data_IF_670579954671
#
_entry.id   IF_670579954671
#
_cell.length_a   1.000
_cell.length_b   1.000
_cell.length_c   1.000
_cell.angle_alpha   90.00
_cell.angle_beta   90.00
_cell.angle_gamma   90.00
#
_symmetry.space_group_name_H-M   'P 1'
#
loop_
_entity.id
_entity.type
_entity.pdbx_description
1 polymer ?
#
# COMPACT_ATOMS: atom_id res chain seq x y z
N UNK A 1 -13.99 -5.22 -20.01
CA UNK A 1 -13.51 -4.00 -18.51
C UNK A 1 -13.00 -5.61 -17.68
N UNK A 2 -12.11 -4.38 -17.06
CA UNK A 2 -11.46 -5.85 -16.16
C UNK A 2 -11.81 -5.75 -14.77
N UNK A 3 -11.56 -7.05 -14.22
CA UNK A 3 -11.90 -6.84 -12.62
C UNK A 3 -11.46 -5.95 -11.60
N UNK A 4 -12.34 -5.21 -10.90
CA UNK A 4 -12.67 -4.42 -9.88
C UNK A 4 -12.49 -4.55 -8.93
N UNK A 5 -11.64 -4.84 -7.75
CA UNK A 5 -11.62 -4.95 -6.26
C UNK A 5 -11.17 -3.66 -5.69
N UNK A 6 -12.44 -3.66 -4.60
CA UNK A 6 -12.28 -1.85 -3.64
C UNK A 6 -11.72 -2.76 -2.67
N UNK A 7 -11.28 -1.99 -1.48
CA UNK A 7 -10.92 -2.75 0.02
C UNK A 7 -10.35 -1.15 0.48
N UNK A 8 -9.95 -1.52 1.59
CA UNK A 8 -9.47 -0.41 2.78
C UNK A 8 -7.93 -0.83 3.36
N UNK A 9 -6.51 0.17 3.19
CA UNK A 9 -5.57 0.17 4.23
C UNK A 9 -5.67 -0.07 5.55
N UNK A 10 -5.97 -1.66 5.28
CA UNK A 10 -5.99 -2.13 6.82
C UNK A 10 -7.31 -2.43 7.42
N UNK A 11 -7.45 -3.33 8.48
CA UNK A 11 -8.85 -3.44 9.23
C UNK A 11 -9.08 -3.71 10.57
N UNK A 12 -7.13 -3.40 11.10
CA UNK A 12 -7.78 -3.22 13.03
C UNK A 12 -6.98 -1.72 13.37
N UNK A 13 -7.42 -0.79 12.58
CA UNK A 13 -7.41 0.60 13.20
C UNK A 13 -8.34 0.96 14.48
N UNK A 14 -7.20 1.41 15.50
CA UNK A 14 -8.30 1.70 16.61
C UNK A 14 -9.77 2.54 16.45
N UNK A 15 -9.33 3.38 15.86
CA UNK A 15 -10.97 4.21 15.47
C UNK A 15 -11.85 3.43 14.85
N UNK A 16 -11.55 2.94 13.93
CA UNK A 16 -12.17 1.87 13.19
C UNK A 16 -13.43 1.05 14.34
N UNK A 17 -12.35 0.15 15.19
CA UNK A 17 -12.62 -0.42 15.94
C UNK A 17 -13.71 0.20 16.84
N UNK A 18 -13.33 1.21 17.38
CA UNK A 18 -14.44 2.04 18.57
C UNK A 18 -15.62 2.58 17.46
N UNK A 19 -15.58 2.96 16.05
CA UNK A 19 -16.68 2.97 15.09
C UNK A 19 -18.01 2.55 15.12
N UNK A 20 -17.83 1.46 16.01
CA UNK A 20 -18.98 0.59 15.85
C UNK A 20 -18.86 -0.52 14.63
N UNK A 21 -18.23 0.38 13.47
CA UNK A 21 -18.63 -0.78 12.06
C UNK A 21 -18.13 -2.43 12.69
N UNK A 22 -17.65 -2.27 13.47
CA UNK A 22 -17.45 -4.45 14.03
C UNK A 22 -18.91 -4.66 14.35
N UNK A 23 -19.29 -5.67 13.99
CA UNK A 23 -20.47 -5.97 14.91
C UNK A 23 -19.90 -6.28 16.42
N UNK A 24 -21.45 -6.44 17.38
CA UNK A 24 -20.37 -7.08 18.69
C UNK A 24 -19.73 -8.32 18.85
N UNK A 25 -20.30 -9.26 18.07
CA UNK A 25 -19.41 -11.06 17.62
C UNK A 25 -18.22 -10.47 17.40
N UNK A 26 -17.72 -9.58 16.56
CA UNK A 26 -16.77 -9.23 16.06
C UNK A 26 -15.53 -9.29 17.01
N UNK A 27 -15.05 -9.75 18.53
CA UNK A 27 -14.04 -9.14 19.19
C UNK A 27 -12.77 -9.13 19.42
N UNK A 28 -12.62 -10.37 18.18
CA UNK A 28 -10.96 -10.76 18.64
C UNK A 28 -10.49 -10.47 17.26
N UNK A 29 -9.46 -10.42 17.43
CA UNK A 29 -8.64 -9.68 15.55
C UNK A 29 -9.02 -10.99 14.75
N UNK A 30 -9.16 -12.39 15.11
CA UNK A 30 -9.90 -13.45 14.05
C UNK A 30 -11.19 -13.24 13.66
N UNK A 31 -12.04 -12.95 14.30
CA UNK A 31 -13.41 -12.42 13.87
C UNK A 31 -13.69 -11.39 13.08
N UNK A 32 -12.82 -10.34 13.77
CA UNK A 32 -12.45 -8.82 12.80
C UNK A 32 -12.35 -9.36 11.11
N UNK A 33 -10.74 -9.67 11.14
CA UNK A 33 -10.46 -10.20 9.65
C UNK A 33 -11.75 -11.20 8.51
N UNK A 34 -12.12 -12.17 9.33
CA UNK A 34 -13.16 -13.03 8.70
C UNK A 34 -14.37 -12.15 8.72
N UNK A 35 -14.89 -11.17 9.58
CA UNK A 35 -16.20 -10.28 9.07
C UNK A 35 -15.63 -9.30 8.16
N UNK A 36 -14.71 -8.74 7.85
CA UNK A 36 -13.66 -7.44 7.03
C UNK A 36 -13.95 -8.35 5.47
N UNK A 37 -13.20 -9.72 5.38
CA UNK A 37 -13.34 -10.04 3.89
C UNK A 37 -14.65 -10.68 3.92
N UNK A 38 -16.09 -10.91 4.62
CA UNK A 38 -17.36 -10.83 3.87
C UNK A 38 -17.54 -9.58 3.15
N UNK A 39 -17.28 -8.44 3.33
CA UNK A 39 -17.18 -7.36 3.00
C UNK A 39 -16.18 -6.95 1.99
N UNK A 40 -15.36 -6.89 1.94
CA UNK A 40 -14.16 -6.45 0.71
C UNK A 40 -13.66 -7.70 0.29
N UNK A 41 -12.74 -8.12 -1.46
CA UNK A 41 -12.58 -8.94 -1.80
C UNK A 41 -10.59 -8.94 -1.83
N UNK A 42 -10.88 -7.38 -1.04
CA UNK A 42 -9.14 -7.29 -0.94
C UNK A 42 -8.72 -6.18 0.74
N UNK A 43 -7.08 -6.13 0.97
CA UNK A 43 -7.14 -5.16 1.88
C UNK A 43 -6.01 -5.19 1.69
N UNK A 44 -5.02 -3.56 1.66
CA UNK A 44 -3.88 -3.62 2.17
C UNK A 44 -3.33 -3.93 3.65
N UNK A 45 -2.28 -4.50 4.28
CA UNK A 45 -1.70 -4.05 5.00
C UNK A 45 -0.10 -3.54 5.53
N UNK A 46 -0.85 -2.12 6.32
CA UNK A 46 0.26 -1.45 6.31
C UNK A 46 0.95 -1.51 7.23
N UNK A 47 0.93 -2.49 8.35
CA UNK A 47 1.50 -2.90 9.51
C UNK A 47 2.81 -3.40 9.26
N UNK A 48 3.05 -3.82 8.23
CA UNK A 48 4.37 -4.61 7.55
C UNK A 48 5.24 -3.40 7.34
N UNK A 49 5.16 -2.50 6.86
CA UNK A 49 5.85 -0.60 7.01
C UNK A 49 6.86 -0.62 8.30
N UNK A 50 5.82 -0.63 9.25
CA UNK A 50 6.09 -0.89 10.77
C UNK A 50 7.46 -2.16 11.08
N UNK A 51 6.96 -3.07 10.73
CA UNK A 51 7.72 -4.41 11.46
C UNK A 51 7.51 -5.31 10.33
N UNK A 52 8.59 -6.25 9.88
CA UNK A 52 8.71 -7.44 9.56
C UNK A 52 7.23 -8.36 9.88
N UNK A 53 6.45 -8.81 8.97
CA UNK A 53 6.00 -9.64 9.45
C UNK A 53 6.04 -11.19 9.84
N UNK A 54 5.54 -11.77 10.66
CA UNK A 54 6.01 -13.25 11.18
C UNK A 54 5.03 -14.14 10.16
N UNK A 55 5.72 -15.21 9.77
CA UNK A 55 5.08 -16.21 8.61
C UNK A 55 4.35 -16.76 9.31
N UNK A 56 4.48 -17.05 10.97
CA UNK A 56 2.83 -17.75 11.34
C UNK A 56 1.77 -16.77 11.19
N UNK A 57 1.73 -15.79 11.38
CA UNK A 57 0.93 -14.23 10.85
C UNK A 57 0.37 -14.60 9.49
N UNK A 58 0.99 -14.31 8.15
CA UNK A 58 0.87 -14.46 7.36
C UNK A 58 -0.13 -15.82 6.94
N UNK A 59 -0.01 -16.59 7.33
CA UNK A 59 -0.43 -18.25 7.24
C UNK A 59 -2.12 -18.33 8.02
N UNK A 60 -2.25 -17.09 9.48
CA UNK A 60 -3.19 -17.06 10.25
C UNK A 60 -4.41 -16.03 9.03
N UNK A 61 -3.70 -15.33 8.58
CA UNK A 61 -4.40 -14.41 7.59
C UNK A 61 -4.48 -15.07 6.41
N UNK A 62 -3.89 -16.24 5.87
CA UNK A 62 -4.71 -16.93 4.94
C UNK A 62 -5.84 -17.99 4.89
N UNK A 63 -5.72 -18.36 6.32
CA UNK A 63 -6.69 -19.21 7.02
C UNK A 63 -7.93 -18.81 7.17
N UNK A 64 -8.04 -17.79 7.70
CA UNK A 64 -8.74 -16.83 8.05
C UNK A 64 -9.78 -15.84 6.42
N UNK A 65 -9.48 -16.31 5.68
CA UNK A 65 -9.95 -15.84 4.56
C UNK A 65 -11.01 -16.45 3.55
N UNK A 66 -11.48 -16.30 2.59
CA UNK A 66 -12.19 -17.02 1.67
C UNK A 66 -11.53 -17.19 0.76
N UNK A 67 -11.42 -18.35 -0.15
CA UNK A 67 -10.56 -18.36 -1.22
C UNK A 67 -11.35 -17.28 -2.50
N UNK A 68 -9.91 -16.59 -3.11
CA UNK A 68 -10.40 -15.50 -4.14
C UNK A 68 -9.39 -14.11 -3.29
N UNK A 69 -9.62 -14.19 -2.01
CA UNK A 69 -9.51 -12.75 -1.27
C UNK A 69 -8.21 -12.36 -1.83
N UNK A 70 -7.51 -10.68 -1.69
CA UNK A 70 -6.03 -10.69 -2.02
C UNK A 70 -5.77 -9.89 -0.46
N UNK A 71 -4.42 -10.13 -0.69
CA UNK A 71 -3.67 -9.25 0.09
C UNK A 71 -2.12 -8.49 -0.36
N UNK A 72 -2.57 -6.88 -0.51
CA UNK A 72 -1.45 -6.23 -0.47
C UNK A 72 -0.69 -5.91 0.28
N UNK A 73 0.66 -5.71 -0.06
CA UNK A 73 1.23 -5.86 1.29
C UNK A 73 2.39 -5.01 1.29
N UNK A 74 2.28 -4.23 2.26
CA UNK A 74 3.35 -2.70 1.87
C UNK A 74 4.79 -2.92 2.50
N UNK A 75 5.35 -2.53 2.12
CA UNK A 75 6.98 -2.77 1.93
C UNK A 75 7.29 -2.38 3.49
N UNK A 76 8.45 -2.83 4.12
CA UNK A 76 8.95 -2.84 4.92
C UNK A 76 9.45 -1.02 4.91
N UNK A 77 9.83 -0.38 5.91
CA UNK A 77 10.29 1.01 5.59
C UNK A 77 11.71 1.26 5.08
N UNK A 78 12.47 -0.07 5.20
CA UNK A 78 13.87 0.01 5.30
C UNK A 78 14.23 -0.19 3.79
N UNK A 79 13.42 -1.01 3.15
CA UNK A 79 13.51 -1.32 1.45
C UNK A 79 12.68 0.00 0.47
N UNK A 80 12.24 0.80 1.48
CA UNK A 80 11.61 2.56 0.61
C UNK A 80 12.44 3.31 1.16
N UNK A 81 13.84 3.42 1.25
CA UNK A 81 14.37 4.28 1.89
C UNK A 81 13.75 5.06 3.07
N UNK A 82 12.88 4.82 3.80
CA UNK A 82 12.47 5.63 4.98
C UNK A 82 13.17 5.43 6.05
N UNK A 83 13.09 6.48 7.24
CA UNK A 83 14.15 6.21 8.53
C UNK A 83 13.58 5.33 9.44
N UNK A 84 14.11 3.87 9.60
CA UNK A 84 13.41 2.42 10.52
C UNK A 84 14.03 2.86 11.34
N UNK A 85 13.23 2.40 12.26
CA UNK A 85 13.78 2.55 14.00
C UNK A 85 14.71 1.06 13.48
N UNK A 86 15.31 1.43 14.46
CA UNK A 86 16.40 -0.15 14.59
C UNK A 86 15.64 -1.36 15.34
N UNK A 87 14.83 -0.85 16.37
CA UNK A 87 13.96 -1.64 17.56
C UNK A 87 13.36 -2.78 16.40
N UNK A 88 12.29 -2.07 15.06
CA UNK A 88 12.01 -2.57 13.67
C UNK A 88 12.53 -3.81 13.29
N UNK A 89 13.66 -3.62 13.21
CA UNK A 89 14.60 -5.06 13.01
C UNK A 89 14.37 -6.25 13.57
N UNK A 90 14.51 -7.04 12.84
CA UNK A 90 15.14 -8.32 13.90
C UNK A 90 15.89 -8.39 15.00
N UNK A 91 15.75 -9.38 16.40
CA UNK A 91 16.63 -8.86 17.61
C UNK A 91 18.02 -9.00 16.82
N UNK A 92 18.70 -10.23 16.28
CA UNK A 92 19.60 -10.63 15.87
C UNK A 92 20.27 -9.45 14.73
N UNK A 93 19.40 -8.99 14.35
CA UNK A 93 20.01 -8.14 12.96
C UNK A 93 20.17 -6.18 13.41
N UNK A 94 19.37 -5.96 14.81
CA UNK A 94 19.83 -4.99 15.37
C UNK A 94 21.23 -4.77 15.44
N UNK A 95 21.88 -5.54 16.43
CA UNK A 95 23.38 -4.82 16.63
C UNK A 95 24.41 -4.50 15.48
N UNK A 96 24.25 -5.35 14.18
CA UNK A 96 24.81 -5.12 12.94
C UNK A 96 24.33 -3.85 12.00
N UNK A 97 22.78 -3.47 12.75
CA UNK A 97 22.20 -2.35 11.92
C UNK A 97 22.81 -0.79 12.64
N UNK A 98 23.12 -1.54 14.37
CA UNK A 98 22.91 -0.25 14.81
C UNK A 98 24.61 0.51 14.47
N UNK A 99 23.79 1.81 14.46
CA UNK A 99 25.50 3.15 14.11
C UNK A 99 25.17 3.25 15.51
N UNK A 100 26.43 3.34 16.29
CA UNK A 100 26.50 3.90 17.53
C UNK A 100 25.61 5.14 18.03
N UNK A 101 24.37 4.75 18.58
CA UNK A 101 23.66 5.89 19.51
C UNK A 101 22.60 6.23 18.49
N UNK A 102 22.30 5.66 17.20
CA UNK A 102 21.06 5.94 16.22
C UNK A 102 20.05 5.15 16.66
N UNK A 103 18.69 5.77 17.02
CA UNK A 103 17.18 5.11 16.74
C UNK A 103 16.72 4.48 15.65
N UNK A 104 17.05 5.45 14.55
CA UNK A 104 16.58 5.09 13.54
C UNK A 104 18.03 4.94 12.61
N UNK A 105 17.52 4.36 11.45
CA UNK A 105 18.35 3.80 10.53
C UNK A 105 17.71 4.63 8.99
N UNK A 106 19.09 4.70 7.82
CA UNK A 106 18.22 4.52 6.16
C UNK A 106 19.12 3.17 6.17
N UNK A 107 18.50 2.81 4.97
CA UNK A 107 19.12 1.67 4.04
C UNK A 107 20.68 2.12 3.70
N UNK A 108 20.88 3.43 3.62
CA UNK A 108 22.20 3.51 3.39
C UNK A 108 23.44 3.75 4.52
N UNK A 109 22.82 3.52 5.23
CA UNK A 109 23.58 3.34 6.96
C UNK A 109 23.59 1.86 7.39
N UNK A 110 22.97 0.56 6.95
CA UNK A 110 23.33 -0.22 6.96
C UNK A 110 24.12 -1.38 6.47
N UNK A 111 24.76 -2.59 7.02
CA UNK A 111 25.55 -3.28 6.01
C UNK A 111 24.54 -4.13 4.77
N UNK A 112 25.14 -3.57 4.16
CA UNK A 112 23.90 -4.98 2.54
C UNK A 112 23.63 -6.00 3.02
N UNK A 113 24.32 -6.91 3.65
CA UNK A 113 24.42 -8.27 4.11
C UNK A 113 23.18 -7.84 5.18
N UNK A 114 22.41 -7.15 6.20
CA UNK A 114 21.92 -6.87 7.27
C UNK A 114 20.26 -6.27 6.35
N UNK A 115 20.59 -6.01 5.14
CA UNK A 115 19.00 -5.22 4.17
C UNK A 115 18.94 -6.63 3.32
N UNK A 116 19.85 -7.49 3.16
CA UNK A 116 19.85 -8.54 2.32
C UNK A 116 18.47 -9.84 3.26
N UNK A 117 19.60 -9.27 3.78
CA UNK A 117 18.55 -10.91 5.55
C UNK A 117 17.52 -10.85 5.56
N UNK A 118 17.31 -8.86 6.16
CA UNK A 118 15.62 -8.33 6.23
C UNK A 118 15.00 -8.56 4.91
N UNK A 119 14.96 -8.40 3.47
CA UNK A 119 14.60 -8.89 2.47
C UNK A 119 14.08 -10.76 2.52
N UNK A 120 15.01 -11.05 2.35
CA UNK A 120 14.44 -12.80 2.75
C UNK A 120 13.79 -13.23 3.77
N UNK A 121 13.67 -12.49 4.78
CA UNK A 121 12.89 -12.45 6.09
C UNK A 121 11.48 -12.54 5.40
N UNK A 122 11.41 -10.88 5.08
CA UNK A 122 9.98 -10.57 4.66
C UNK A 122 9.42 -11.12 3.38
N UNK A 123 10.15 -11.54 2.75
CA UNK A 123 9.35 -12.53 1.78
C UNK A 123 9.21 -14.00 1.80
N UNK A 124 10.09 -14.72 2.57
CA UNK A 124 10.15 -15.61 3.34
C UNK A 124 8.28 -15.93 4.11
N UNK A 125 8.58 -14.67 4.75
CA UNK A 125 7.26 -14.56 5.45
C UNK A 125 5.67 -14.51 4.78
N UNK A 126 6.04 -13.93 3.94
CA UNK A 126 4.84 -13.65 2.85
C UNK A 126 4.22 -15.21 2.12
N UNK A 127 5.26 -16.20 1.93
CA UNK A 127 5.05 -17.29 1.08
C UNK A 127 3.40 -18.56 1.15
N UNK A 128 3.46 -18.28 3.04
CA UNK A 128 1.99 -18.91 3.29
C UNK A 128 0.61 -17.90 2.40
N UNK A 129 0.71 -16.75 2.24
CA UNK A 129 -0.09 -16.09 1.38
C UNK A 129 0.18 -16.54 -0.12
N UNK A 130 1.57 -16.40 -0.62
CA UNK A 130 1.36 -16.47 -1.94
C UNK A 130 0.87 -18.42 -2.12
N UNK A 131 1.56 -18.76 -1.45
CA UNK A 131 1.16 -20.53 -1.72
C UNK A 131 -0.44 -20.55 -1.71
N UNK A 132 -1.41 -19.75 -1.15
CA UNK A 132 -2.76 -19.94 -1.16
C UNK A 132 -3.49 -19.49 -2.14
N UNK A 133 -2.49 -18.52 -3.00
CA UNK A 133 -2.80 -17.74 -4.33
C UNK A 133 -3.70 -16.25 -3.69
N UNK A 134 -3.42 -15.69 -2.44
CA UNK A 134 -3.95 -14.66 -1.96
C UNK A 134 -2.84 -13.55 -1.26
N UNK A 135 -1.05 -13.97 -2.01
CA UNK A 135 -0.52 -12.51 -2.01
C UNK A 135 -1.31 -11.93 -3.66
N UNK A 136 -1.08 -10.60 -3.07
CA UNK A 136 -1.55 -9.96 -4.54
C UNK A 136 0.14 -9.13 -4.72
N UNK A 137 0.10 -7.11 -5.08
CA UNK A 137 0.94 -7.08 -4.66
C UNK A 137 2.24 -6.62 -3.46
N UNK A 138 3.25 -6.16 -3.50
CA UNK A 138 4.34 -5.95 -2.28
C UNK A 138 3.76 -4.23 -3.09
N UNK A 139 3.52 -3.34 -2.23
CA UNK A 139 3.59 -1.77 -2.64
C UNK A 139 4.61 -1.37 -2.17
N UNK A 140 5.92 -0.62 -3.01
CA UNK A 140 6.57 0.10 -2.84
C UNK A 140 6.72 1.67 -2.95
N UNK A 141 6.31 1.93 -1.48
CA UNK A 141 5.74 3.61 -1.47
C UNK A 141 7.48 4.28 -1.55
N UNK A 142 7.20 4.98 -2.24
CA UNK A 142 9.22 5.63 -1.80
C UNK A 142 8.83 7.60 -1.45
N UNK A 143 9.19 7.61 -0.73
CA UNK A 143 9.31 9.02 0.29
C UNK A 143 9.62 9.96 -0.70
N UNK A 144 8.75 11.38 -0.10
CA UNK A 144 9.05 12.88 -0.61
C UNK A 144 10.59 13.01 -1.08
N UNK A 145 11.68 12.10 -0.61
CA UNK A 145 13.16 12.51 -0.75
C UNK A 145 13.47 11.86 -1.72
N UNK A 146 12.57 11.23 -2.36
CA UNK A 146 13.18 10.14 -3.81
C UNK A 146 12.49 10.83 -5.15
N UNK A 147 13.77 11.90 -5.53
CA UNK A 147 13.10 12.21 -6.75
C UNK A 147 13.14 11.39 -8.32
N UNK A 148 12.86 12.03 -9.32
CA UNK A 148 13.14 11.26 -10.33
C UNK A 148 14.62 11.25 -10.88
N UNK A 149 15.05 10.20 -10.92
CA UNK A 149 17.05 10.30 -11.09
C UNK A 149 16.93 8.85 -11.92
N UNK A 150 18.04 8.40 -12.40
CA UNK A 150 18.42 7.52 -13.19
C UNK A 150 18.75 6.04 -12.13
N UNK A 151 19.57 6.62 -10.68
CA UNK A 151 19.64 5.93 -9.34
C UNK A 151 18.73 5.47 -8.76
N UNK A 152 17.31 5.81 -8.87
CA UNK A 152 16.56 5.62 -8.33
C UNK A 152 15.40 5.02 -9.02
N UNK A 153 15.66 5.16 -10.26
CA UNK A 153 14.93 3.78 -11.06
C UNK A 153 16.04 2.69 -11.05
N UNK A 154 17.10 2.61 -11.04
CA UNK A 154 17.73 1.39 -10.89
C UNK A 154 17.49 0.39 -9.59
N UNK A 155 16.92 1.42 -8.41
CA UNK A 155 17.16 1.10 -7.52
C UNK A 155 15.25 0.41 -7.14
N UNK A 156 14.34 1.12 -8.01
CA UNK A 156 13.24 0.53 -7.73
C UNK A 156 13.17 -0.87 -8.78
N UNK A 157 13.69 -0.98 -10.14
CA UNK A 157 14.32 -1.94 -10.34
C UNK A 157 15.02 -3.44 -9.90
N UNK A 158 15.94 -3.06 -8.62
CA UNK A 158 16.55 -3.67 -7.73
C UNK A 158 15.89 -4.02 -6.95
N UNK A 159 14.71 -3.78 -6.48
CA UNK A 159 13.56 -3.86 -5.49
C UNK A 159 12.66 -4.73 -6.46
N UNK A 160 12.19 -4.67 -7.63
CA UNK A 160 11.08 -5.19 -8.55
C UNK A 160 11.84 -6.73 -7.84
N UNK A 161 13.32 -6.89 -8.84
CA UNK A 161 13.75 -8.36 -9.78
C UNK A 161 14.47 -9.09 -8.06
N UNK A 162 14.89 -8.13 -6.51
CA UNK A 162 14.67 -8.82 -5.21
C UNK A 162 13.49 -9.76 -5.27
N UNK A 163 11.87 -8.56 -5.29
CA UNK A 163 10.82 -9.55 -5.10
C UNK A 163 10.11 -10.25 -5.61
N UNK A 164 11.05 -10.70 -7.18
CA UNK A 164 10.98 -11.50 -7.84
C UNK A 164 10.41 -13.14 -7.47
N UNK A 165 9.43 -13.56 -8.00
CA UNK A 165 8.64 -13.57 -8.99
C UNK A 165 7.22 -12.98 -8.09
N UNK A 166 7.20 -12.17 -6.88
CA UNK A 166 6.19 -11.28 -6.53
C UNK A 166 6.16 -10.29 -7.17
N UNK A 167 4.59 -10.06 -7.24
CA UNK A 167 4.64 -8.79 -8.01
C UNK A 167 4.81 -7.33 -7.52
N UNK A 168 5.54 -5.91 -7.62
CA UNK A 168 5.72 -5.27 -7.44
C UNK A 168 4.44 -4.29 -7.29
N UNK A 169 3.87 -3.00 -6.60
CA UNK A 169 3.82 -1.83 -7.37
C UNK A 169 4.32 -0.63 -6.62
N UNK A 170 4.06 0.49 -7.60
CA UNK A 170 5.33 1.85 -7.30
C UNK A 170 4.17 2.54 -7.22
N UNK A 171 4.81 3.74 -5.81
CA UNK A 171 3.74 4.96 -5.18
C UNK A 171 4.95 5.68 -5.53
N UNK A 172 4.74 6.73 -5.58
CA UNK A 172 5.64 8.30 -5.65
C UNK A 172 5.00 9.14 -4.70
N UNK A 173 5.83 9.58 -3.62
CA UNK A 173 5.52 10.72 -3.02
C UNK A 173 6.37 12.28 -2.81
N UNK A 174 7.25 11.91 -4.35
CA UNK A 174 8.36 12.94 -4.64
C UNK A 174 7.53 13.88 -5.70
N UNK A 175 6.77 14.76 -6.39
CA UNK A 175 6.27 15.58 -7.39
C UNK A 175 7.22 15.39 -8.62
N UNK A 176 8.53 15.48 -8.35
CA UNK A 176 9.64 15.25 -9.98
C UNK A 176 9.14 14.19 -10.83
N UNK A 177 8.33 13.08 -9.87
CA UNK A 177 7.61 11.41 -11.30
C UNK A 177 7.20 11.94 -11.70
N UNK A 178 6.12 13.18 -11.46
CA UNK A 178 4.76 13.28 -12.21
C UNK A 178 4.58 14.57 -12.74
N UNK A 179 5.54 15.50 -13.00
CA UNK A 179 5.58 17.06 -12.96
C UNK A 179 5.19 16.66 -15.17
N UNK A 180 4.23 17.56 -15.73
CA UNK A 180 3.65 17.78 -16.96
C UNK A 180 5.56 17.35 -17.96
N UNK A 181 6.52 17.78 -17.18
CA UNK A 181 7.45 17.13 -18.45
C UNK A 181 8.40 15.63 -18.03
N UNK A 182 7.93 15.25 -17.05
CA UNK A 182 8.26 14.14 -16.68
C UNK A 182 7.38 12.52 -16.44
N UNK A 183 6.12 12.86 -16.39
CA UNK A 183 5.04 12.23 -16.66
C UNK A 183 4.98 11.08 -17.48
N UNK A 184 5.10 11.50 -19.19
CA UNK A 184 5.31 10.77 -19.56
C UNK A 184 6.85 9.49 -19.64
N UNK A 185 7.53 10.10 -19.68
CA UNK A 185 8.49 9.21 -18.95
C UNK A 185 8.85 8.37 -17.66
N UNK A 186 8.41 8.72 -17.00
CA UNK A 186 7.93 8.13 -15.30
C UNK A 186 6.97 6.66 -15.91
N UNK A 187 5.75 7.04 -16.61
CA UNK A 187 4.66 5.87 -16.94
C UNK A 187 5.04 4.83 -17.95
N UNK A 188 6.23 5.52 -18.90
CA UNK A 188 6.66 4.62 -19.85
C UNK A 188 7.42 3.79 -19.19
N UNK A 189 8.82 4.05 -18.29
CA UNK A 189 9.74 3.51 -17.40
C UNK A 189 8.88 2.53 -16.87
N UNK A 190 7.46 2.92 -15.64
CA UNK A 190 7.04 1.59 -15.01
C UNK A 190 6.62 0.67 -16.06
N UNK A 191 5.59 1.29 -17.45
CA UNK A 191 5.24 -0.10 -18.46
C UNK A 191 6.43 -0.78 -19.46
N UNK A 192 7.26 -0.01 -19.28
CA UNK A 192 8.88 -1.18 -20.25
C UNK A 192 8.88 -2.00 -19.48
N UNK A 193 8.84 -1.98 -18.32
CA UNK A 193 9.14 -3.73 -16.62
C UNK A 193 8.00 -3.92 -16.48
N UNK A 194 6.92 -3.32 -16.93
CA UNK A 194 5.46 -4.18 -16.27
C UNK A 194 5.59 -3.77 -14.77
N UNK A 195 6.28 -2.72 -13.97
CA UNK A 195 5.33 -2.24 -12.70
C UNK A 195 4.31 -1.66 -12.50
N UNK A 196 2.86 -2.22 -11.96
CA UNK A 196 1.91 -1.25 -11.36
C UNK A 196 2.57 0.28 -11.13
N UNK A 197 2.06 1.04 -11.92
CA UNK A 197 1.94 2.59 -11.22
C UNK A 197 0.97 2.76 -10.65
N UNK A 198 0.83 3.34 -9.09
CA UNK A 198 -0.21 3.39 -8.07
C UNK A 198 -0.81 5.13 -8.48
N UNK A 199 -1.83 5.22 -8.92
CA UNK A 199 -2.76 6.16 -9.00
C UNK A 199 -3.22 6.78 -7.48
N UNK A 200 -2.69 8.12 -7.03
CA UNK A 200 -3.03 8.26 -5.77
C UNK A 200 -4.42 9.63 -5.84
N UNK A 201 -5.15 9.44 -4.79
CA UNK A 201 -6.09 10.45 -4.39
C UNK A 201 -5.50 10.97 -3.62
N UNK A 202 -5.01 12.94 -3.63
CA UNK A 202 -4.47 13.59 -2.04
C UNK A 202 -4.26 14.73 -2.24
N UNK A 203 -4.27 15.40 -1.68
CA UNK A 203 -4.51 16.94 -1.24
C UNK A 203 -2.98 17.27 -1.96
N UNK A 204 -3.50 18.33 -3.36
CA UNK A 204 -2.50 19.16 -3.40
C UNK A 204 -1.75 20.52 -3.13
N UNK A 205 -0.90 20.69 -3.97
CA UNK A 205 0.14 21.98 -3.14
C UNK A 205 1.10 21.54 -2.47
N UNK A 206 1.30 20.55 -2.07
CA UNK A 206 2.40 20.14 -1.56
C UNK A 206 3.61 19.87 -2.28
N UNK A 207 4.94 19.54 -1.78
CA UNK A 207 6.22 18.88 -2.24
C UNK A 207 5.78 16.96 -2.39
N UNK A 208 5.37 16.78 -1.44
CA UNK A 208 4.94 15.33 -1.69
C UNK A 208 3.60 15.04 -2.72
N UNK A 209 3.07 16.14 -2.49
CA UNK A 209 1.72 15.83 -3.54
C UNK A 209 1.69 15.39 -5.11
N UNK A 210 1.18 14.15 -5.71
CA UNK A 210 1.55 13.53 -6.91
C UNK A 210 -0.28 14.32 -7.67
N UNK A 211 0.21 14.70 -8.38
CA UNK A 211 -1.63 14.72 -9.11
C UNK A 211 -2.35 13.87 -9.66
N UNK A 212 -3.46 13.46 -9.22
CA UNK A 212 -4.56 12.03 -9.65
C UNK A 212 -4.77 11.80 -11.19
N UNK A 213 -3.33 11.38 -11.09
CA UNK A 213 -2.99 10.94 -12.60
C UNK A 213 -3.50 9.18 -12.82
N UNK A 214 -4.72 8.99 -13.60
CA UNK A 214 -4.79 7.33 -13.67
C UNK A 214 -3.78 6.78 -14.73
N UNK A 215 -3.56 5.81 -14.60
CA UNK A 215 -2.93 5.03 -15.79
C UNK A 215 -2.58 3.59 -15.33
N UNK A 216 -2.73 2.75 -16.28
CA UNK A 216 -2.33 1.19 -16.14
C UNK A 216 -0.86 1.49 -17.24
N UNK A 217 -0.29 0.72 -15.89
CA UNK A 217 1.16 0.41 -16.87
C UNK A 217 1.74 -0.80 -16.79
N UNK A 218 1.15 -1.70 -16.43
CA UNK A 218 0.65 -3.17 -16.34
C UNK A 218 -0.60 -3.58 -16.59
N UNK A 219 -1.11 -5.32 -16.54
CA UNK A 219 -2.07 -6.09 -16.12
C UNK A 219 -2.80 -5.74 -14.90
N UNK A 220 -2.17 -4.96 -13.99
CA UNK A 220 -2.95 -4.74 -12.53
C UNK A 220 -2.78 -3.13 -12.49
N UNK A 221 -4.12 -2.60 -12.28
CA UNK A 221 -3.70 -0.55 -11.75
C UNK A 221 -3.92 -0.85 -10.31
N UNK A 222 -3.51 0.10 -9.59
CA UNK A 222 -3.68 0.28 -8.78
C UNK A 222 -4.23 1.87 -7.70
N UNK A 223 -5.00 1.92 -7.65
CA UNK A 223 -5.74 3.02 -6.76
C UNK A 223 -5.54 3.50 -5.30
N UNK A 224 -5.03 4.26 -4.79
CA UNK A 224 -5.11 4.36 -3.45
C UNK A 224 -5.67 5.77 -3.24
N UNK A 225 -7.03 6.14 -2.56
CA UNK A 225 -7.85 7.36 -2.11
C UNK A 225 -7.40 7.57 -0.49
N UNK A 226 -6.64 8.34 -0.55
CA UNK A 226 -5.99 9.26 0.94
C UNK A 226 -6.85 9.91 0.96
N UNK A 227 -7.86 10.84 0.32
CA UNK A 227 -8.99 11.81 0.86
C UNK A 227 -8.07 13.33 1.10
N UNK A 228 -8.84 14.04 1.09
CA UNK A 228 -8.20 15.39 0.82
C UNK A 228 -8.74 16.68 2.52
N UNK A 229 -7.95 16.20 3.24
CA UNK A 229 -7.87 16.44 4.44
C UNK A 229 -6.93 17.85 4.81
N UNK A 230 -7.95 18.82 4.56
CA UNK A 230 -6.76 20.43 5.13
C UNK A 230 -5.85 19.96 6.14
N UNK A 231 -5.52 19.38 6.94
CA UNK A 231 -5.29 18.94 7.81
C UNK A 231 -3.49 17.83 7.55
N UNK A 232 -3.42 18.08 6.06
CA UNK A 232 -2.17 16.83 5.35
C UNK A 232 -1.06 16.86 6.25
N UNK A 233 -0.72 18.27 6.51
CA UNK A 233 0.93 18.64 6.99
C UNK A 233 1.00 17.77 8.33
N UNK A 234 -0.53 17.61 9.10
CA UNK A 234 -0.82 17.06 10.57
C UNK A 234 0.20 16.03 10.82
N UNK A 235 1.09 15.98 12.68
CA UNK A 235 1.90 14.90 12.51
C UNK A 235 1.05 13.72 13.22
N UNK A 236 -0.27 13.95 13.58
CA UNK A 236 -1.21 13.53 14.09
C UNK A 236 -1.71 12.64 12.88
N UNK A 237 -1.92 11.34 12.63
CA UNK A 237 -2.59 10.73 11.76
C UNK A 237 -4.21 10.42 11.42
N UNK A 238 -4.55 10.80 12.67
CA UNK A 238 -6.34 10.30 12.38
C UNK A 238 -6.81 12.05 11.64
N UNK A 239 -6.12 13.10 12.07
CA UNK A 239 -6.34 14.37 11.42
C UNK A 239 -5.97 14.24 9.75
N UNK A 240 -4.40 14.05 9.56
CA UNK A 240 -3.86 14.18 8.03
C UNK A 240 -5.02 13.08 7.77
N UNK A 241 -5.76 12.07 7.61
CA UNK A 241 -6.19 10.86 6.86
C UNK A 241 -7.68 11.07 7.74
N UNK A 242 -8.09 11.67 8.16
CA UNK A 242 -9.15 12.45 8.44
C UNK A 242 -10.39 12.94 7.47
N UNK A 243 -10.69 12.06 6.68
CA UNK A 243 -11.60 12.73 5.78
C UNK A 243 -12.75 12.09 4.45
N UNK A 244 -13.80 12.30 4.64
CA UNK A 244 -14.88 11.28 4.17
C UNK A 244 -15.28 11.75 2.94
N UNK A 245 -15.23 10.70 1.57
CA UNK A 245 -15.53 11.13 0.24
C UNK A 245 -17.22 11.05 0.37
N UNK A 246 -17.67 12.17 -0.67
CA UNK A 246 -19.43 12.27 -0.49
C UNK A 246 -19.27 11.74 -1.90
N UNK A 247 -21.12 11.62 -1.69
CA UNK A 247 -21.32 10.54 -3.08
C UNK A 247 -21.36 11.35 -4.31
N UNK A 248 -20.84 12.43 -4.45
CA UNK A 248 -20.45 13.22 -5.98
C UNK A 248 -18.84 12.83 -6.69
N UNK A 249 -18.14 13.08 -5.38
CA UNK A 249 -16.39 12.18 -5.16
C UNK A 249 -16.67 11.02 -6.20
N UNK A 250 -17.64 10.12 -5.00
CA UNK A 250 -17.44 8.92 -5.34
C UNK A 250 -17.69 8.31 -6.59
N UNK A 251 -19.17 8.93 -7.19
CA UNK A 251 -19.44 8.98 -8.50
C UNK A 251 -18.26 9.57 -9.84
N UNK A 252 -17.82 10.60 -9.10
CA UNK A 252 -16.84 10.66 -10.52
C UNK A 252 -15.44 9.51 -10.14
N UNK A 253 -15.26 9.36 -9.36
CA UNK A 253 -14.35 8.40 -9.51
C UNK A 253 -14.92 7.10 -9.83
N UNK A 254 -15.65 6.62 -9.36
CA UNK A 254 -16.49 5.11 -9.98
C UNK A 254 -16.08 4.97 -11.53
N UNK A 255 -17.01 6.14 -12.19
CA UNK A 255 -16.22 6.67 -13.60
C UNK A 255 -15.16 6.60 -14.33
N UNK A 256 -14.11 7.14 -13.79
CA UNK A 256 -12.59 7.28 -13.76
C UNK A 256 -12.00 5.97 -13.68
N UNK A 257 -12.03 5.19 -12.40
CA UNK A 257 -11.87 4.07 -12.15
C UNK A 257 -12.60 2.54 -13.51
N UNK A 258 -14.05 2.72 -13.73
CA UNK A 258 -14.34 2.69 -15.28
C UNK A 258 -13.33 2.29 -16.18
N UNK A 259 -12.98 3.58 -16.37
CA UNK A 259 -12.26 3.65 -17.85
C UNK A 259 -10.61 3.36 -17.70
N UNK A 260 -10.36 3.56 -16.15
CA UNK A 260 -8.78 2.58 -16.00
C UNK A 260 -9.08 0.91 -16.30
N UNK A 261 -9.75 0.25 -15.76
CA UNK A 261 -10.28 -0.96 -15.52
C UNK A 261 -10.41 -1.38 -17.15
N UNK A 262 -10.68 -0.50 -18.06
CA UNK A 262 -10.49 -1.02 -19.24
C UNK A 262 -9.17 -1.64 -20.12
N UNK A 263 -8.32 -0.74 -19.03
CA UNK A 263 -6.55 -1.12 -19.73
C UNK A 263 -5.93 -1.57 -19.14
N UNK A 264 -6.70 -2.40 -18.00
CA UNK A 264 -6.25 -3.42 -16.60
C UNK A 264 -6.93 -5.14 -16.36
N UNK A 265 -6.15 -5.70 -16.83
CA UNK A 265 -7.12 -7.23 -16.36
C UNK A 265 -8.05 -7.13 -14.48
N UNK A 266 -6.70 -6.35 -13.80
CA UNK A 266 -7.32 -6.27 -12.20
C UNK A 266 -7.17 -4.92 -12.46
N UNK A 267 -7.88 -4.23 -11.39
CA UNK A 267 -7.79 -3.04 -10.67
C UNK A 267 -8.36 -3.15 -8.90
N UNK A 268 -7.11 -2.56 -8.73
CA UNK A 268 -6.91 -2.75 -6.55
C UNK A 268 -7.18 -1.06 -6.43
N UNK A 269 -8.45 -1.30 -6.17
CA UNK A 269 -8.83 0.17 -5.12
C UNK A 269 -8.80 0.52 -3.65
N UNK A 270 -7.96 0.95 -3.16
CA UNK A 270 -7.84 0.89 -1.79
C UNK A 270 -8.01 2.20 -0.95
N UNK A 271 -8.96 2.64 -0.16
CA UNK A 271 -8.92 3.51 1.13
C UNK A 271 -8.21 3.61 1.99
N UNK A 272 -7.83 4.67 2.05
CA UNK A 272 -6.17 4.71 3.02
C UNK A 272 -7.02 6.36 3.65
N UNK A 273 -8.03 6.48 3.60
CA UNK A 273 -8.54 7.97 4.82
C UNK A 273 -9.08 7.26 6.10
N UNK A 274 -8.32 6.62 6.75
CA UNK A 274 -7.95 5.76 7.94
C UNK A 274 -9.00 6.61 8.69
N UNK A 275 -9.43 7.03 9.37
CA UNK A 275 -10.08 7.48 10.36
C UNK A 275 -11.83 7.04 10.95
N UNK A 276 -12.11 6.56 12.13
CA UNK A 276 -12.97 5.85 12.03
C UNK A 276 -13.17 4.98 10.70
N UNK A 277 -14.86 4.95 10.46
CA UNK A 277 -15.35 3.73 9.91
C UNK A 277 -15.06 4.23 8.58
N UNK A 278 -14.69 5.51 7.93
CA UNK A 278 -14.90 6.48 6.74
C UNK A 278 -14.28 5.90 5.46
N UNK A 279 -13.43 5.38 5.26
CA UNK A 279 -12.46 3.69 4.49
C UNK A 279 -13.39 2.99 4.05
N UNK A 280 -13.85 2.43 5.08
CA UNK A 280 -14.97 0.80 5.32
C UNK A 280 -16.11 1.84 4.51
N UNK A 281 -16.83 2.62 4.93
CA UNK A 281 -18.04 3.44 4.38
C UNK A 281 -17.92 3.69 2.85
N UNK A 282 -16.95 4.39 2.80
CA UNK A 282 -16.31 5.18 1.03
C UNK A 282 -16.11 4.04 -0.03
N UNK A 283 -15.64 2.93 0.79
CA UNK A 283 -15.57 2.05 0.05
C UNK A 283 -16.59 0.66 -0.03
N UNK A 284 -17.54 0.32 0.80
CA UNK A 284 -19.03 0.05 0.34
C UNK A 284 -19.57 0.69 -0.61
N UNK A 285 -20.02 2.13 -0.46
CA UNK A 285 -20.20 3.18 -1.30
C UNK A 285 -19.83 3.04 -2.97
N UNK A 286 -18.25 3.15 -3.23
CA UNK A 286 -17.84 3.10 -3.98
C UNK A 286 -17.92 1.93 -5.06
N UNK A 287 -18.28 0.81 -4.39
CA UNK A 287 -18.41 -0.76 -4.85
C UNK A 287 -19.65 -0.82 -5.25
N UNK A 288 -20.71 -0.26 -4.83
CA UNK A 288 -21.83 -0.38 -4.99
C UNK A 288 -21.75 0.52 -6.60
N UNK A 289 -21.46 1.65 -6.52
CA UNK A 289 -21.55 2.15 -7.80
C UNK A 289 -21.04 1.27 -8.67
N UNK A 290 -19.34 1.11 -9.06
CA UNK A 290 -19.21 0.05 -9.89
C UNK A 290 -19.48 -1.34 -10.30
N UNK A 291 -20.89 -1.62 -9.04
CA UNK A 291 -21.64 -2.93 -9.88
C UNK A 291 -23.03 -2.73 -10.39
N UNK A 292 -23.45 -1.69 -10.47
CA UNK A 292 -24.51 -0.83 -10.79
C UNK A 292 -24.36 -0.72 -12.38
#
# INVERSE_FOLDING_TARGET
MGEVKVGTAGWTDPTLIASGWYPPEASTPEKRLRFYARQFPLVEVDATYYALPAEQTAKAWAERTPDGFTFNIKAFSLFTQHPTPVKALPADLREAASQAGKERVYLKDVDPAVADQAWDRFLAALEPLRGAGKLGAILLQFPPWFPISRANKDYILACASRAAPRRVCVEFRNRTWMTEDNQEETLRFLADHQLPYVCVDMPQGYPSSIPPVLAATSDLAVVRMHGHSDKWASKDIHERFGYRYSPAELEEWSQRIGHLAADAEVTDVLFNNCYSDYAHVNAQQLSALLSA
#
